data_IF_031277708115
#
_entry.id   IF_031277708115
#
_cell.length_a   1.000
_cell.length_b   1.000
_cell.length_c   1.000
_cell.angle_alpha   90.00
_cell.angle_beta   90.00
_cell.angle_gamma   90.00
#
_symmetry.space_group_name_H-M   'P 1'
#
loop_
_entity.id
_entity.type
_entity.pdbx_description
1 polymer ?
#
# COMPACT_ATOMS: atom_id res chain seq x y z
N UNK A 1 27.59 41.41 1.56
CA UNK A 1 26.48 40.16 2.09
C UNK A 1 25.41 39.88 1.22
N UNK A 2 25.57 38.74 0.86
CA UNK A 2 24.78 37.59 0.15
C UNK A 2 23.68 37.58 1.02
N UNK A 3 22.28 37.62 0.87
CA UNK A 3 20.87 36.73 1.78
C UNK A 3 20.97 35.66 0.86
N UNK A 4 21.75 34.74 2.10
CA UNK A 4 21.40 33.34 1.68
C UNK A 4 19.69 32.94 1.79
N UNK A 5 19.41 32.62 0.49
CA UNK A 5 17.62 32.43 0.29
C UNK A 5 17.36 31.15 1.34
N UNK A 6 16.06 31.55 2.17
CA UNK A 6 16.20 30.82 3.42
C UNK A 6 14.88 29.35 2.97
N UNK A 7 14.79 28.46 2.69
CA UNK A 7 14.02 27.54 2.43
C UNK A 7 13.16 27.45 3.77
N UNK A 8 11.97 27.57 3.65
CA UNK A 8 11.26 27.01 5.03
C UNK A 8 10.58 25.95 4.61
N UNK A 9 11.21 24.25 5.14
CA UNK A 9 10.13 23.34 5.03
C UNK A 9 9.43 23.57 5.93
N UNK A 10 8.66 22.30 5.63
CA UNK A 10 7.11 22.03 6.53
C UNK A 10 7.62 21.48 7.49
N UNK A 11 7.46 21.75 9.33
CA UNK A 11 8.28 20.97 10.36
C UNK A 11 7.33 19.38 9.85
N UNK A 12 6.47 18.52 9.17
CA UNK A 12 5.80 17.57 8.65
C UNK A 12 7.09 17.34 8.03
N UNK A 13 7.94 17.82 7.55
CA UNK A 13 9.24 16.97 6.39
C UNK A 13 10.67 17.23 7.55
N UNK A 14 10.24 17.31 8.14
CA UNK A 14 11.72 17.38 9.02
C UNK A 14 11.66 15.95 9.87
N UNK A 15 12.72 15.04 9.21
CA UNK A 15 12.75 13.93 9.80
C UNK A 15 12.37 13.03 8.97
N UNK A 16 11.91 12.98 7.77
CA UNK A 16 11.42 12.17 6.86
C UNK A 16 12.75 11.77 6.88
N UNK A 17 13.20 10.22 6.87
CA UNK A 17 14.09 9.40 6.79
C UNK A 17 13.71 8.24 5.67
N UNK A 18 13.94 7.84 4.44
CA UNK A 18 14.03 6.98 3.93
C UNK A 18 15.24 5.66 4.15
N UNK A 19 14.99 5.28 5.28
CA UNK A 19 15.71 3.84 6.05
C UNK A 19 16.22 2.77 4.86
N UNK A 20 15.48 2.24 3.90
CA UNK A 20 16.16 1.55 2.65
C UNK A 20 16.92 2.25 2.01
N UNK A 21 17.31 3.78 2.06
CA UNK A 21 17.94 4.44 1.21
C UNK A 21 19.47 4.70 2.01
N UNK A 22 19.09 4.77 3.08
CA UNK A 22 20.11 4.69 4.41
C UNK A 22 21.01 3.26 4.34
N UNK A 23 20.29 2.42 4.07
CA UNK A 23 20.89 0.88 4.21
C UNK A 23 21.73 0.72 2.97
N UNK A 24 21.04 1.35 1.94
CA UNK A 24 21.64 0.66 0.57
C UNK A 24 23.00 1.71 0.24
N UNK A 25 22.96 2.94 1.07
CA UNK A 25 24.03 3.74 1.13
C UNK A 25 25.46 3.33 2.31
N UNK A 26 25.20 2.45 2.95
CA UNK A 26 26.29 1.76 3.52
C UNK A 26 26.12 0.62 3.07
N UNK A 27 25.57 -0.28 2.36
CA UNK A 27 25.76 -1.46 1.69
C UNK A 27 27.03 -0.83 0.39
N UNK A 28 26.41 -0.01 -0.33
CA UNK A 28 27.65 0.74 -1.45
C UNK A 28 29.11 0.88 -0.80
N UNK A 29 29.04 1.24 0.14
CA UNK A 29 30.40 1.90 1.12
C UNK A 29 31.07 0.56 1.46
N UNK A 30 30.25 -0.79 1.98
CA UNK A 30 30.58 -1.72 1.93
C UNK A 30 31.60 -2.26 0.75
N UNK A 31 30.65 -2.31 -0.88
CA UNK A 31 30.72 -3.22 -1.39
C UNK A 31 32.14 -2.34 -2.44
N UNK A 32 32.05 -0.74 -1.74
CA UNK A 32 33.60 0.21 -2.65
C UNK A 32 34.41 -0.10 -1.93
N UNK A 33 34.51 -1.08 -0.42
CA UNK A 33 35.78 -1.84 0.22
C UNK A 33 36.08 -3.29 -0.28
N UNK A 34 35.55 -3.95 -1.16
CA UNK A 34 35.57 -5.09 -1.44
C UNK A 34 34.62 -6.26 -0.97
N UNK A 35 34.34 -5.50 0.39
CA UNK A 35 33.05 -6.74 0.38
C UNK A 35 31.65 -7.04 0.11
N UNK A 36 31.61 -8.29 -0.27
CA UNK A 36 30.19 -8.99 -1.12
C UNK A 36 29.11 -8.59 -0.03
N UNK A 37 27.67 -7.80 -1.10
CA UNK A 37 26.58 -7.72 -0.42
C UNK A 37 25.51 -8.51 -1.25
N UNK A 38 24.67 -8.85 -0.34
CA UNK A 38 23.76 -9.90 -0.93
C UNK A 38 22.20 -8.84 -1.23
N UNK A 39 21.94 -8.48 -2.24
CA UNK A 39 20.89 -7.11 -2.52
C UNK A 39 18.83 -8.36 -1.77
N UNK A 40 18.82 -8.02 -1.01
CA UNK A 40 17.57 -8.81 -0.74
C UNK A 40 16.33 -7.69 -0.20
N UNK A 41 16.76 -6.52 -0.51
CA UNK A 41 15.70 -5.53 0.49
C UNK A 41 15.27 -4.62 -1.06
N UNK A 42 15.50 -4.96 -1.91
CA UNK A 42 14.28 -4.33 -3.03
C UNK A 42 13.46 -5.40 -3.76
N UNK A 43 12.24 -5.49 -3.39
CA UNK A 43 11.34 -6.58 -3.94
C UNK A 43 10.86 -5.82 -5.41
N UNK A 44 11.96 -6.13 -6.46
CA UNK A 44 11.38 -5.26 -7.84
C UNK A 44 11.56 -6.93 -8.77
N UNK A 45 10.56 -7.13 -9.16
CA UNK A 45 10.51 -8.58 -9.90
C UNK A 45 11.09 -8.31 -11.13
N UNK A 46 11.29 -7.26 -11.71
CA UNK A 46 12.32 -7.52 -13.33
C UNK A 46 13.66 -7.21 -12.47
N UNK A 47 14.03 -6.49 -11.57
CA UNK A 47 15.40 -6.58 -11.62
C UNK A 47 15.75 -8.23 -10.83
N UNK A 48 14.62 -8.72 -10.06
CA UNK A 48 15.15 -10.37 -9.81
C UNK A 48 14.94 -11.41 -10.67
N UNK A 49 15.05 -10.80 -11.42
CA UNK A 49 15.03 -11.84 -13.10
C UNK A 49 13.66 -12.58 -13.37
N UNK A 50 12.70 -11.65 -13.08
CA UNK A 50 11.09 -12.00 -13.60
C UNK A 50 10.92 -10.81 -14.83
N UNK A 51 10.34 -12.04 -15.97
CA UNK A 51 10.00 -11.32 -17.09
C UNK A 51 8.24 -10.68 -17.39
N UNK A 52 7.93 -10.10 -17.99
CA UNK A 52 7.14 -9.42 -18.49
C UNK A 52 6.63 -9.99 -19.60
N UNK A 53 5.54 -10.75 -19.51
CA UNK A 53 4.82 -11.49 -20.55
C UNK A 53 5.01 -11.15 -22.06
N UNK A 54 5.32 -11.67 -22.67
CA UNK A 54 5.53 -10.99 -24.20
C UNK A 54 4.23 -10.40 -24.92
N UNK A 55 2.76 -11.10 -24.28
CA UNK A 55 1.66 -10.65 -24.83
C UNK A 55 1.56 -9.14 -24.23
N UNK A 56 1.69 -8.68 -22.96
CA UNK A 56 2.15 -7.26 -22.54
C UNK A 56 2.47 -6.38 -23.43
N UNK A 57 3.94 -7.06 -23.61
CA UNK A 57 4.44 -5.60 -24.61
C UNK A 57 4.13 -5.73 -25.97
N UNK A 58 3.49 -6.99 -26.55
CA UNK A 58 2.69 -6.57 -28.24
C UNK A 58 1.34 -5.83 -27.90
N UNK A 59 0.37 -6.18 -26.87
CA UNK A 59 -0.48 -5.02 -26.23
C UNK A 59 0.10 -3.25 -26.26
N UNK A 60 1.06 -3.10 -25.26
CA UNK A 60 1.85 -1.77 -25.41
C UNK A 60 2.06 -1.21 -26.80
N UNK A 61 2.84 -2.21 -27.35
CA UNK A 61 3.43 -1.53 -28.81
C UNK A 61 2.27 -1.21 -29.73
N UNK A 62 0.90 -2.14 -29.69
CA UNK A 62 0.11 -1.87 -30.57
C UNK A 62 -0.95 -0.76 -29.94
N UNK A 63 -0.64 -0.51 -28.65
CA UNK A 63 -1.30 0.80 -27.97
C UNK A 63 -0.86 2.27 -28.54
N UNK A 64 1.04 2.39 -28.46
CA UNK A 64 2.08 3.18 -29.06
C UNK A 64 1.73 3.80 -30.31
N UNK A 65 1.11 2.81 -31.51
CA UNK A 65 0.80 3.02 -32.93
C UNK A 65 -0.50 4.34 -32.79
N UNK A 66 -1.30 4.32 -31.82
CA UNK A 66 -2.53 5.35 -32.40
C UNK A 66 -2.09 6.70 -31.41
N UNK A 67 -2.19 7.39 -32.02
CA UNK A 67 -1.97 8.69 -31.20
C UNK A 67 -3.14 9.76 -29.99
N UNK A 68 -4.46 8.36 -30.32
CA UNK A 68 -4.79 9.05 -29.24
C UNK A 68 -4.39 8.48 -27.77
N UNK A 69 -3.91 7.43 -27.52
CA UNK A 69 -3.24 6.71 -26.82
C UNK A 69 -2.39 7.61 -25.70
N UNK A 70 -1.62 9.08 -26.46
CA UNK A 70 -0.38 10.05 -26.19
C UNK A 70 -1.34 11.21 -25.56
N UNK A 71 -2.39 11.40 -25.67
CA UNK A 71 -3.47 12.25 -24.79
C UNK A 71 -3.84 12.22 -23.38
N UNK A 72 -4.60 13.10 -22.75
CA UNK A 72 -4.80 13.19 -21.44
C UNK A 72 -5.76 11.94 -21.15
N UNK A 73 -5.06 11.28 -19.71
CA UNK A 73 -6.30 10.47 -19.51
C UNK A 73 -7.62 11.54 -18.69
N UNK A 74 -8.65 10.94 -19.07
CA UNK A 74 -10.19 11.30 -17.55
C UNK A 74 -9.30 11.59 -16.32
N UNK A 75 -9.33 11.95 -15.43
CA UNK A 75 -9.05 12.42 -14.10
C UNK A 75 -8.96 11.18 -12.60
N UNK A 76 -9.63 10.21 -13.03
CA UNK A 76 -10.60 9.11 -12.49
C UNK A 76 -9.42 7.90 -13.25
N UNK A 77 -8.95 8.48 -14.50
CA UNK A 77 -8.81 7.10 -15.38
C UNK A 77 -10.18 6.71 -16.41
N UNK A 78 -9.43 5.84 -17.36
CA UNK A 78 -10.46 5.35 -18.21
C UNK A 78 -11.55 4.51 -17.56
N UNK A 79 -12.95 4.93 -17.72
CA UNK A 79 -14.07 4.42 -17.33
C UNK A 79 -14.01 3.16 -17.86
N UNK A 80 -13.92 2.60 -19.20
CA UNK A 80 -14.06 0.95 -19.48
C UNK A 80 -13.00 0.03 -18.52
N UNK A 81 -12.10 0.44 -18.16
CA UNK A 81 -11.08 0.19 -17.24
C UNK A 81 -11.58 0.11 -15.90
N UNK A 82 -12.30 1.02 -15.29
CA UNK A 82 -12.75 0.95 -14.13
C UNK A 82 -13.93 0.46 -13.88
N UNK A 83 -14.73 0.36 -15.10
CA UNK A 83 -16.07 -0.89 -15.55
C UNK A 83 -15.90 -2.09 -15.07
N UNK A 84 -14.66 -2.45 -15.98
CA UNK A 84 -13.75 -4.00 -16.15
C UNK A 84 -13.26 -4.46 -14.60
N UNK A 85 -12.63 -3.41 -13.84
CA UNK A 85 -12.73 -3.66 -12.36
C UNK A 85 -13.38 -4.07 -11.56
N UNK A 86 -14.79 -3.30 -11.56
CA UNK A 86 -15.76 -3.16 -10.82
C UNK A 86 -17.01 -4.57 -10.63
N UNK A 87 -16.75 -4.69 -12.13
CA UNK A 87 -17.34 -5.96 -13.11
C UNK A 87 -16.57 -7.33 -12.41
N UNK A 88 -15.33 -7.93 -11.99
CA UNK A 88 -14.20 -8.01 -11.39
C UNK A 88 -14.35 -8.35 -10.00
N UNK A 89 -14.58 -7.50 -9.45
CA UNK A 89 -15.04 -7.38 -8.02
C UNK A 89 -16.04 -7.51 -7.53
N UNK A 90 -17.23 -7.39 -8.43
CA UNK A 90 -18.87 -7.36 -8.19
C UNK A 90 -18.75 -9.05 -8.56
N UNK A 91 -18.29 -9.80 -9.52
CA UNK A 91 -18.22 -11.00 -9.59
C UNK A 91 -17.87 -12.00 -8.62
N UNK A 92 -16.80 -11.66 -7.91
CA UNK A 92 -16.20 -12.12 -6.69
C UNK A 92 -16.25 -12.42 -5.25
N UNK A 93 -16.54 -10.97 -5.28
CA UNK A 93 -16.93 -9.98 -3.73
C UNK A 93 -18.78 -10.10 -3.38
N UNK A 94 -18.87 -9.99 -2.02
CA UNK A 94 -20.09 -9.56 -1.27
C UNK A 94 -20.21 -8.32 -1.69
N UNK A 95 -19.33 -7.25 -1.41
CA UNK A 95 -19.54 -5.87 -1.64
C UNK A 95 -19.87 -5.36 -3.14
N UNK A 96 -20.37 -5.02 -3.45
CA UNK A 96 -20.95 -4.25 -4.88
C UNK A 96 -20.44 -2.93 -5.11
N UNK A 97 -19.60 -2.54 -6.72
CA UNK A 97 -19.01 -1.57 -6.28
C UNK A 97 -19.41 -0.89 -7.85
N UNK A 98 -19.33 0.24 -8.14
CA UNK A 98 -19.22 0.89 -9.44
C UNK A 98 -17.75 1.55 -10.12
N UNK A 99 -17.73 1.81 -11.16
CA UNK A 99 -16.60 2.90 -12.24
C UNK A 99 -16.67 3.76 -11.06
N UNK A 100 -17.17 4.72 -10.47
CA UNK A 100 -17.55 5.72 -9.40
C UNK A 100 -16.35 5.83 -8.62
N UNK A 101 -16.56 4.59 -7.68
CA UNK A 101 -15.75 4.20 -6.68
C UNK A 101 -14.21 3.30 -7.19
N UNK A 102 -13.53 3.66 -7.93
CA UNK A 102 -12.70 3.36 -8.39
C UNK A 102 -11.55 5.38 -9.10
N UNK A 103 -10.30 5.06 -8.90
CA UNK A 103 -9.65 6.32 -9.41
C UNK A 103 -8.44 5.75 -9.28
N UNK A 104 -7.68 6.32 -10.49
CA UNK A 104 -5.98 5.60 -10.99
C UNK A 104 -5.46 6.55 -9.95
N UNK A 105 -4.05 6.05 -9.96
CA UNK A 105 -3.22 6.73 -9.60
C UNK A 105 -1.36 6.35 -10.50
N UNK A 106 -0.27 7.44 -10.17
CA UNK A 106 0.51 7.07 -10.63
C UNK A 106 1.44 5.73 -9.47
N UNK A 107 0.69 4.50 -9.56
CA UNK A 107 1.51 3.90 -8.79
C UNK A 107 1.00 4.03 -7.60
N UNK A 108 1.22 3.04 -6.37
CA UNK A 108 0.13 2.84 -5.20
C UNK A 108 1.15 3.97 -4.23
N UNK A 109 2.55 4.03 -4.44
CA UNK A 109 2.79 5.03 -3.41
C UNK A 109 2.22 6.16 -3.48
N UNK A 110 1.65 6.73 -4.76
CA UNK A 110 0.82 8.23 -4.86
C UNK A 110 -0.43 7.83 -4.85
N UNK A 111 -1.13 6.95 -4.30
CA UNK A 111 -2.52 6.53 -3.96
C UNK A 111 -2.22 6.46 -2.35
N UNK A 112 -1.22 6.09 -1.95
CA UNK A 112 -1.14 6.17 0.14
C UNK A 112 -1.15 7.47 -0.32
N UNK A 113 -0.11 8.41 -0.46
CA UNK A 113 -0.18 9.93 -0.35
C UNK A 113 -1.29 10.44 0.05
N UNK A 114 -1.82 10.00 -1.10
CA UNK A 114 -2.77 11.02 -1.57
C UNK A 114 -4.04 10.84 -0.36
N UNK A 115 -4.54 9.52 -0.28
CA UNK A 115 -5.14 8.72 0.84
C UNK A 115 -5.27 9.89 2.09
N UNK A 116 -3.80 9.72 2.81
CA UNK A 116 -3.37 9.94 3.85
C UNK A 116 -3.46 11.09 3.86
N UNK A 117 -3.09 12.36 2.89
CA UNK A 117 -3.47 13.63 2.93
C UNK A 117 -4.24 14.10 2.86
N UNK A 118 -5.59 13.55 2.32
CA UNK A 118 -7.27 13.64 2.79
C UNK A 118 -7.52 13.55 4.03
N UNK A 119 -6.96 12.75 5.31
CA UNK A 119 -7.16 12.65 6.46
C UNK A 119 -6.95 14.12 7.40
N UNK A 120 -8.09 14.42 8.04
CA UNK A 120 -7.62 15.31 8.82
C UNK A 120 -6.51 15.02 9.96
N UNK A 121 -4.98 16.47 10.22
CA UNK A 121 -4.02 16.28 10.78
C UNK A 121 -3.94 15.89 12.12
N UNK A 122 -4.92 15.92 12.87
CA UNK A 122 -5.30 15.50 14.13
C UNK A 122 -5.98 13.83 14.36
N UNK A 123 -5.77 13.24 13.63
CA UNK A 123 -6.84 11.91 13.22
C UNK A 123 -5.21 10.94 12.68
N UNK A 124 -5.59 9.48 13.27
CA UNK A 124 -4.28 8.48 13.08
C UNK A 124 -4.89 7.71 12.32
N UNK A 125 -4.49 7.01 11.16
CA UNK A 125 -4.58 5.38 11.19
C UNK A 125 -3.76 4.53 11.71
N UNK A 126 -4.35 3.91 12.38
CA UNK A 126 -3.02 2.92 13.17
C UNK A 126 -2.67 1.65 12.26
N UNK A 127 -1.28 1.43 12.13
CA UNK A 127 -0.51 0.35 11.12
C UNK A 127 0.00 -0.42 12.04
N UNK A 128 0.07 -1.65 11.08
CA UNK A 128 1.01 -3.19 11.55
C UNK A 128 2.16 -2.51 11.89
N UNK A 129 3.17 -3.20 12.75
CA UNK A 129 4.31 -2.80 13.33
C UNK A 129 5.29 -4.35 13.14
N UNK A 130 6.08 -4.91 12.53
CA UNK A 130 6.95 -4.41 11.11
C UNK A 130 5.66 -3.68 9.52
N UNK A 131 5.96 -2.72 8.96
CA UNK A 131 5.17 -2.15 8.19
C UNK A 131 6.23 -1.41 6.83
N UNK A 132 5.28 -1.79 5.61
CA UNK A 132 6.03 -1.41 4.67
C UNK A 132 6.13 0.18 4.56
N UNK A 133 7.09 0.95 4.60
CA UNK A 133 7.89 1.88 4.81
C UNK A 133 7.36 3.08 4.09
N UNK A 134 6.50 2.96 3.08
CA UNK A 134 5.31 4.53 2.29
C UNK A 134 4.65 4.40 3.20
N UNK A 135 3.66 3.29 3.18
CA UNK A 135 2.32 3.88 4.68
C UNK A 135 3.14 4.75 5.93
N UNK A 136 4.11 4.16 6.58
CA UNK A 136 4.43 4.40 7.32
C UNK A 136 4.86 6.39 7.31
N UNK A 137 5.91 6.50 6.25
CA UNK A 137 5.79 7.85 6.05
C UNK A 137 5.18 8.47 5.46
N UNK A 138 3.68 8.33 5.17
CA UNK A 138 3.11 8.59 4.63
C UNK A 138 2.13 9.25 6.24
N UNK A 139 1.95 8.67 6.84
CA UNK A 139 1.22 8.66 8.56
C UNK A 139 2.37 9.57 8.97
N UNK A 140 3.46 9.77 9.01
CA UNK A 140 4.37 10.96 9.75
C UNK A 140 4.03 11.98 9.04
N UNK A 141 4.19 11.63 7.69
CA UNK A 141 4.19 13.14 6.99
C UNK A 141 2.46 13.80 7.13
N UNK A 142 1.63 13.11 7.25
CA UNK A 142 -0.13 13.42 7.49
C UNK A 142 -0.11 13.91 8.96
N UNK A 143 0.88 13.42 9.64
CA UNK A 143 0.27 13.99 11.49
C UNK A 143 1.10 14.55 11.50
N UNK A 144 2.41 14.53 11.26
CA UNK A 144 3.27 15.37 11.96
C UNK A 144 4.36 14.77 13.44
N UNK A 145 3.57 13.69 13.88
CA UNK A 145 3.91 12.32 14.50
C UNK A 145 4.31 11.42 14.35
N UNK A 146 5.04 10.53 15.41
CA UNK A 146 5.09 9.29 15.34
C UNK A 146 4.03 8.44 14.93
N UNK A 147 3.74 7.36 14.27
CA UNK A 147 2.82 6.86 13.87
C UNK A 147 2.12 5.72 15.24
N UNK A 148 0.90 5.57 15.11
CA UNK A 148 0.12 4.45 15.65
C UNK A 148 0.57 3.07 15.08
N UNK A 149 1.28 2.25 16.10
CA UNK A 149 0.91 0.73 15.94
C UNK A 149 0.66 0.02 16.54
N UNK A 150 -0.01 -1.61 15.72
CA UNK A 150 -0.13 -2.61 16.51
C UNK A 150 1.25 -3.79 15.94
N UNK A 151 1.44 -4.27 17.35
CA UNK A 151 2.57 -5.19 17.03
C UNK A 151 1.96 -6.82 15.56
N UNK A 152 3.19 -6.88 15.16
CA UNK A 152 2.96 -8.13 14.65
C UNK A 152 4.31 -8.99 15.38
N UNK A 153 3.25 -10.30 15.87
CA UNK A 153 4.26 -11.09 16.48
C UNK A 153 5.39 -12.10 16.06
N UNK A 154 6.30 -12.03 15.61
CA UNK A 154 7.99 -12.60 15.04
C UNK A 154 7.76 -14.51 15.68
N UNK A 155 7.88 -14.19 17.27
CA UNK A 155 7.32 -15.27 17.97
C UNK A 155 6.13 -16.20 17.57
N UNK A 156 4.93 -15.50 17.32
CA UNK A 156 3.68 -16.16 16.60
C UNK A 156 3.30 -16.59 15.28
N UNK A 157 4.42 -16.36 14.53
CA UNK A 157 4.58 -16.44 12.83
C UNK A 157 4.09 -15.11 12.31
N UNK A 158 4.37 -14.37 12.89
CA UNK A 158 3.85 -12.89 12.69
C UNK A 158 2.01 -12.55 12.45
N UNK A 159 1.18 -13.38 13.73
CA UNK A 159 0.17 -13.16 13.73
C UNK A 159 -0.03 -11.76 14.26
N UNK A 160 -0.92 -10.91 14.09
CA UNK A 160 -1.51 -9.30 14.60
C UNK A 160 -1.55 -9.74 15.72
N UNK A 161 -1.31 -8.69 17.20
CA UNK A 161 -1.57 -8.27 18.64
C UNK A 161 -2.75 -7.99 18.52
N UNK A 162 -4.18 -8.70 18.11
CA UNK A 162 -4.91 -8.16 18.52
C UNK A 162 -5.85 -7.34 19.45
N UNK A 163 -5.37 -8.00 20.13
CA UNK A 163 -5.53 -7.84 21.77
C UNK A 163 -5.29 -6.06 22.28
N UNK A 164 -3.35 -5.94 21.38
CA UNK A 164 -3.30 -4.70 21.61
C UNK A 164 -3.89 -3.95 21.04
N UNK A 165 -4.05 -4.32 19.64
CA UNK A 165 -4.84 -3.20 18.32
C UNK A 165 -6.40 -2.78 19.05
N UNK A 166 -6.57 -3.89 19.81
CA UNK A 166 -8.67 -3.37 20.19
C UNK A 166 -8.15 -2.12 21.53
N UNK A 167 -6.86 -2.74 22.19
CA UNK A 167 -7.15 -1.79 23.39
C UNK A 167 -6.22 -0.21 22.82
N UNK A 168 -5.66 -0.26 21.96
CA UNK A 168 -5.07 1.25 21.18
C UNK A 168 -6.32 2.07 21.23
N UNK A 169 -7.12 0.98 20.31
CA UNK A 169 -8.41 1.99 19.57
C UNK A 169 -9.32 2.37 20.61
N UNK A 170 -9.57 1.31 21.17
CA UNK A 170 -10.47 2.04 22.21
C UNK A 170 -9.87 3.53 23.27
N UNK A 171 -8.82 3.70 23.83
CA UNK A 171 -8.02 4.18 24.39
C UNK A 171 -7.36 5.47 23.36
N UNK A 172 -7.45 5.83 22.52
CA UNK A 172 -6.81 6.58 21.48
C UNK A 172 -7.56 6.95 20.52
N UNK A 173 -8.66 8.38 21.00
CA UNK A 173 -9.79 8.86 20.02
C UNK A 173 -9.05 9.29 18.63
N UNK A 174 -7.89 9.75 18.66
CA UNK A 174 -7.52 10.11 17.26
C UNK A 174 -7.41 8.96 16.15
N UNK A 175 -7.38 7.85 17.04
CA UNK A 175 -7.60 6.40 15.78
C UNK A 175 -8.53 6.42 14.74
N UNK A 176 -8.95 6.94 13.53
CA UNK A 176 -10.04 6.83 12.90
C UNK A 176 -9.84 6.12 11.37
N UNK A 177 -8.78 4.92 11.55
CA UNK A 177 -8.55 4.02 10.61
C UNK A 177 -7.61 2.77 10.53
N UNK A 178 -7.40 1.63 10.50
CA UNK A 178 -6.71 0.41 10.41
C UNK A 178 -6.29 0.47 8.94
N UNK A 179 -4.74 0.11 8.99
CA UNK A 179 -4.43 -0.25 7.87
C UNK A 179 -4.35 -2.17 8.17
N UNK A 180 -4.04 -2.46 6.97
CA UNK A 180 -3.98 -3.83 7.25
C UNK A 180 -3.04 -3.98 5.17
N UNK A 181 -2.11 -4.79 5.23
CA UNK A 181 -1.37 -5.50 4.35
C UNK A 181 -1.83 -6.65 3.91
N UNK A 182 -2.15 -7.19 2.96
CA UNK A 182 -2.50 -8.59 2.82
C UNK A 182 -2.82 -9.33 1.43
N UNK A 183 -1.04 -9.87 1.39
CA UNK A 183 -0.12 -10.10 2.47
C UNK A 183 0.40 -9.48 2.60
N UNK A 184 0.73 -9.23 3.96
CA UNK A 184 1.59 -8.60 4.42
C UNK A 184 3.27 -7.87 4.06
N UNK A 185 3.65 -6.90 4.08
CA UNK A 185 4.69 -6.43 3.84
C UNK A 185 5.80 -5.18 4.70
N UNK A 186 6.54 -6.08 5.53
CA UNK A 186 7.75 -7.19 5.27
C UNK A 186 7.24 -8.51 5.43
N UNK A 187 6.50 -8.78 6.37
CA UNK A 187 6.77 -9.88 6.66
C UNK A 187 5.97 -11.34 6.09
N UNK A 188 5.58 -11.27 5.27
CA UNK A 188 4.58 -12.10 4.58
C UNK A 188 3.39 -12.75 4.79
N UNK A 189 3.07 -12.17 5.95
CA UNK A 189 1.99 -13.05 6.84
C UNK A 189 1.05 -13.06 5.92
N UNK A 190 0.09 -13.69 5.85
CA UNK A 190 -1.33 -13.92 4.56
C UNK A 190 -2.30 -14.20 6.08
N UNK A 191 -3.33 -13.19 6.10
CA UNK A 191 -4.14 -13.36 7.32
C UNK A 191 -5.11 -14.04 7.11
N UNK A 192 -5.76 -15.12 8.08
CA UNK A 192 -6.44 -15.76 8.03
C UNK A 192 -8.11 -14.95 8.48
N UNK A 193 -8.84 -15.77 7.85
CA UNK A 193 -10.62 -15.33 7.80
C UNK A 193 -10.72 -14.08 9.06
N UNK A 194 -10.60 -15.49 9.92
CA UNK A 194 -11.19 -15.26 11.12
C UNK A 194 -10.66 -13.45 11.75
N UNK A 195 -8.53 -13.91 11.45
CA UNK A 195 -8.06 -12.04 11.86
C UNK A 195 -8.88 -11.30 11.04
N UNK A 196 -9.10 -11.25 9.86
CA UNK A 196 -9.70 -10.19 9.14
C UNK A 196 -10.95 -10.03 9.47
N UNK A 197 -11.97 -10.54 9.78
CA UNK A 197 -13.50 -10.70 10.32
C UNK A 197 -13.24 -9.72 11.86
N UNK A 198 -12.24 -10.17 12.52
CA UNK A 198 -12.27 -9.84 13.86
C UNK A 198 -11.58 -8.08 14.02
N UNK A 199 -10.83 -7.50 12.85
CA UNK A 199 -10.13 -6.21 11.96
C UNK A 199 -11.61 -5.37 11.72
N UNK A 200 -12.54 -6.07 10.99
CA UNK A 200 -13.50 -5.62 10.48
C UNK A 200 -14.85 -5.26 11.57
N UNK A 201 -14.78 -6.09 12.55
CA UNK A 201 -15.51 -5.83 13.20
C UNK A 201 -15.08 -4.65 14.69
N UNK A 202 -13.41 -4.82 14.99
CA UNK A 202 -13.23 -3.63 15.56
C UNK A 202 -13.73 -2.81 15.18
N UNK A 203 -13.05 -2.06 13.75
CA UNK A 203 -13.49 -0.99 13.27
C UNK A 203 -15.20 -0.57 12.87
N UNK A 204 -16.38 -1.16 12.66
CA UNK A 204 -17.11 -1.25 12.87
C UNK A 204 -17.95 -0.78 14.56
N UNK A 205 -17.28 -1.71 15.39
CA UNK A 205 -17.49 -1.20 16.38
C UNK A 205 -17.07 -0.06 17.08
N UNK A 206 -15.69 0.67 16.25
CA UNK A 206 -15.68 2.36 17.07
C UNK A 206 -15.58 2.56 15.77
N UNK A 207 -16.68 2.77 14.93
CA UNK A 207 -16.88 3.85 14.20
C UNK A 207 -15.42 4.38 12.91
N UNK A 208 -14.57 2.96 12.70
CA UNK A 208 -13.23 3.27 11.94
C UNK A 208 -13.50 3.15 10.74
N UNK A 209 -12.74 3.92 9.51
CA UNK A 209 -12.67 3.42 8.19
C UNK A 209 -11.62 2.14 8.12
N UNK A 210 -11.59 1.38 7.51
CA UNK A 210 -10.11 0.46 6.81
C UNK A 210 -9.33 0.83 5.43
N UNK A 211 -8.12 0.72 5.60
CA UNK A 211 -7.15 0.79 4.40
C UNK A 211 -6.61 -0.77 4.27
N UNK A 212 -7.18 -0.98 3.22
CA UNK A 212 -6.19 -2.93 2.43
C UNK A 212 -5.30 -2.14 1.80
N UNK A 213 -4.30 -2.52 1.74
CA UNK A 213 -3.49 -2.83 0.71
C UNK A 213 -2.90 -4.38 0.32
N UNK A 214 -3.78 -4.36 -0.93
CA UNK A 214 -3.83 -5.82 -1.62
C UNK A 214 -3.21 -5.84 -2.96
N UNK A 215 -1.71 -4.92 -2.68
CA UNK A 215 -0.67 -5.17 -3.84
C UNK A 215 -0.28 -6.30 -4.06
N UNK A 216 -0.50 -7.76 -2.94
CA UNK A 216 0.21 -8.93 -3.11
C UNK A 216 -0.96 -9.62 -3.34
N UNK A 217 -2.00 -9.66 -3.21
CA UNK A 217 -3.72 -10.24 -2.84
C UNK A 217 -3.40 -11.78 -3.31
N UNK A 218 -2.87 -12.05 -4.96
CA UNK A 218 -2.71 -13.22 -5.38
C UNK A 218 -1.51 -13.64 -5.71
N UNK A 219 -0.01 -13.41 -4.75
CA UNK A 219 1.39 -13.60 -4.74
C UNK A 219 1.29 -14.35 -3.07
N UNK A 220 0.67 -15.83 -3.53
CA UNK A 220 0.22 -16.81 -2.34
C UNK A 220 0.96 -18.05 -2.95
N UNK A 221 2.04 -18.33 -1.82
CA UNK A 221 2.33 -19.72 -2.01
C UNK A 221 1.83 -21.25 -1.15
N UNK A 222 2.33 -22.76 -1.07
CA UNK A 222 1.89 -23.51 -0.33
C UNK A 222 0.35 -23.77 -0.28
N UNK A 223 -0.09 -23.37 -1.05
CA UNK A 223 -1.63 -23.81 -1.12
C UNK A 223 -2.86 -22.79 -0.23
N UNK A 224 -1.77 -21.54 0.27
CA UNK A 224 -2.45 -20.58 0.81
C UNK A 224 -3.75 -19.64 -0.21
N UNK A 225 -4.40 -19.21 0.52
CA UNK A 225 -5.53 -18.07 -0.22
C UNK A 225 -5.84 -17.42 0.66
N UNK A 226 -6.02 -16.13 0.27
CA UNK A 226 -6.39 -14.59 0.51
C UNK A 226 -7.40 -14.50 -0.28
N UNK A 227 -7.96 -13.83 1.06
CA UNK A 227 -9.25 -13.29 1.31
C UNK A 227 -9.30 -11.69 0.41
N UNK A 228 -9.86 -11.16 -0.28
CA UNK A 228 -10.24 -9.63 -0.33
C UNK A 228 -11.26 -9.18 0.23
N UNK A 229 -10.21 -7.60 0.77
CA UNK A 229 -11.28 -7.09 1.94
C UNK A 229 -13.13 -6.98 1.21
N UNK A 230 -13.19 -7.08 -0.18
CA UNK A 230 -14.62 -6.99 -1.31
C UNK A 230 -15.22 -8.14 -0.21
N UNK A 231 -14.76 -9.32 -0.28
CA UNK A 231 -15.79 -10.27 0.47
C UNK A 231 -16.20 -9.81 2.00
N UNK A 232 -15.22 -9.17 3.19
CA UNK A 232 -15.25 -9.14 4.25
C UNK A 232 -16.03 -8.07 5.03
N UNK A 233 -15.90 -7.01 3.80
CA UNK A 233 -16.01 -5.77 4.33
C UNK A 233 -17.08 -5.15 5.23
N UNK A 234 -17.79 -5.76 4.71
CA UNK A 234 -19.83 -5.41 5.30
C UNK A 234 -20.17 -3.87 4.72
N UNK A 235 -20.71 -2.95 5.76
CA UNK A 235 -20.55 -2.07 5.88
C UNK A 235 -19.85 -0.81 6.45
N UNK A 236 -18.81 -1.16 7.05
CA UNK A 236 -17.56 -0.20 6.93
C UNK A 236 -16.94 0.26 6.26
N UNK A 237 -16.78 1.81 6.33
CA UNK A 237 -16.15 2.21 5.07
C UNK A 237 -14.64 2.05 4.86
N UNK A 238 -14.35 2.08 3.66
CA UNK A 238 -12.79 0.87 3.33
C UNK A 238 -12.43 1.72 2.17
N UNK A 239 -10.55 1.88 2.04
CA UNK A 239 -10.21 1.75 0.76
C UNK A 239 -9.64 0.84 0.27
N UNK A 240 -9.42 0.25 -0.83
CA UNK A 240 -8.89 -1.26 -1.17
C UNK A 240 -7.74 -0.87 -2.25
N UNK A 241 -6.52 -0.78 -1.77
CA UNK A 241 -5.48 -0.24 -3.06
C UNK A 241 -4.99 -1.78 -3.52
N UNK A 242 -4.71 -1.45 -4.72
CA UNK A 242 -4.26 -2.61 -6.17
C UNK A 242 -4.02 -1.81 -6.85
N UNK A 243 -2.55 -2.49 -7.45
CA UNK A 243 -1.63 -2.08 -8.70
C UNK A 243 -1.21 -3.15 -9.42
N UNK A 244 -0.70 -2.47 -10.55
CA UNK A 244 0.21 -3.90 -11.15
C UNK A 244 1.89 -4.28 -10.97
N UNK A 245 2.20 -3.39 -9.91
CA UNK A 245 3.77 -3.62 -9.81
C UNK A 245 4.20 -4.94 -9.57
N UNK A 246 3.16 -5.54 -8.77
CA UNK A 246 3.98 -6.91 -8.54
C UNK A 246 2.98 -8.14 -9.00
N UNK A 247 2.32 -8.67 -8.87
CA UNK A 247 1.54 -9.60 -9.39
C UNK A 247 1.62 -9.67 -11.09
N UNK A 248 1.81 -8.05 -11.75
CA UNK A 248 2.26 -8.14 -13.02
C UNK A 248 3.46 -8.00 -13.38
N UNK A 249 4.06 -7.98 -12.83
CA UNK A 249 6.08 -8.13 -12.70
C UNK A 249 5.97 -6.33 -13.60
N UNK A 250 5.38 -5.63 -13.30
CA UNK A 250 5.74 -4.10 -14.05
C UNK A 250 5.82 -2.87 -13.21
N UNK A 251 6.69 -3.04 -11.95
CA UNK A 251 6.86 -2.13 -11.23
C UNK A 251 6.83 -0.03 -12.20
N UNK A 252 7.56 -0.31 -13.36
CA UNK A 252 7.70 0.62 -14.23
C UNK A 252 6.46 1.14 -15.00
N UNK A 253 5.11 0.83 -15.57
CA UNK A 253 3.97 0.99 -15.60
C UNK A 253 3.43 2.48 -14.75
N UNK A 254 3.87 2.23 -13.42
CA UNK A 254 3.55 3.59 -12.54
C UNK A 254 1.82 3.51 -12.50
N UNK A 255 1.46 2.37 -11.93
CA UNK A 255 -0.09 2.34 -12.50
C UNK A 255 -0.91 1.35 -11.52
N UNK A 256 -1.77 2.09 -10.40
CA UNK A 256 -2.44 2.04 -8.86
C UNK A 256 -3.70 2.23 -8.93
N UNK A 257 -4.84 2.19 -8.37
CA UNK A 257 -5.61 2.12 -7.94
C UNK A 257 -6.60 1.57 -6.63
#
# INVERSE_FOLDING_TARGET
EGQTMRFDIAKRGEGLTYEIRNIVGVANRLKSCGMEVTWENIGDPVHKGEKIPDWMKEVLVDLLKEDINYAYSPTQGHEETREFIAERVNKRGKTQITADDIIFFNGLGDAIARAYSAIRVDARIILPEPTYSTHFLAEVHHASFPPSTYRMNPYHKWHPDMNELEIKVKSHKAIVGILVINPDNPTGFVYPEETLRRIVKIAQENDLFLVFDEIYINMVYNGQQTIPLSDIVEDVPAICMKGISKEFPWPGARCGW
#
